data_IF_103299584230
#
_entry.id   IF_103299584230
#
_cell.length_a   1.000
_cell.length_b   1.000
_cell.length_c   1.000
_cell.angle_alpha   90.00
_cell.angle_beta   90.00
_cell.angle_gamma   90.00
#
_symmetry.space_group_name_H-M   'P 1'
#
loop_
_entity.id
_entity.type
_entity.pdbx_description
1 polymer ?
#
# COMPACT_ATOMS: atom_id res chain seq x y z
N UNK A 1 -5.34 19.59 22.28
CA UNK A 1 -6.30 19.15 21.34
C UNK A 1 -6.70 17.90 21.61
N UNK A 2 -7.82 17.55 21.44
CA UNK A 2 -8.70 15.95 21.44
C UNK A 2 -8.53 15.29 20.11
N UNK A 3 -7.71 14.40 20.06
CA UNK A 3 -7.49 13.27 19.36
C UNK A 3 -8.42 12.15 18.74
N UNK A 4 -9.17 12.03 18.65
CA UNK A 4 -10.02 10.76 18.18
C UNK A 4 -9.77 9.82 17.01
N UNK A 5 -10.27 8.55 17.26
CA UNK A 5 -9.48 7.12 16.35
C UNK A 5 -11.10 6.79 15.83
N UNK A 6 -11.70 6.96 15.34
CA UNK A 6 -13.57 6.29 15.05
C UNK A 6 -12.53 4.64 14.24
N UNK A 7 -13.79 3.93 14.50
CA UNK A 7 -13.78 2.64 13.82
C UNK A 7 -14.31 3.10 12.21
N UNK A 8 -13.37 1.67 11.64
CA UNK A 8 -13.39 1.72 9.88
C UNK A 8 -14.37 0.94 9.78
N UNK A 9 -15.49 1.54 8.80
CA UNK A 9 -16.45 1.12 8.84
C UNK A 9 -16.86 0.07 7.50
N UNK A 10 -15.69 0.68 6.42
CA UNK A 10 -15.82 -0.38 4.63
C UNK A 10 -16.02 -1.82 5.41
N UNK A 11 -16.67 -2.78 4.87
CA UNK A 11 -16.35 -4.05 4.77
C UNK A 11 -15.10 -4.41 4.41
N UNK A 12 -14.45 -5.34 5.19
CA UNK A 12 -13.06 -5.99 5.08
C UNK A 12 -11.94 -4.98 5.50
N UNK A 13 -12.07 -3.74 6.07
CA UNK A 13 -11.15 -2.84 6.41
C UNK A 13 -10.82 -3.49 7.67
N UNK A 14 -9.55 -3.73 8.05
CA UNK A 14 -8.95 -4.43 9.43
C UNK A 14 -7.87 -3.53 10.18
N UNK A 15 -7.73 -2.21 9.57
CA UNK A 15 -6.90 -1.20 10.07
C UNK A 15 -7.85 -0.79 11.03
N UNK A 16 -6.73 0.29 11.94
CA UNK A 16 -7.14 0.81 12.71
C UNK A 16 -5.81 2.40 12.60
N UNK A 17 -6.01 3.15 12.47
CA UNK A 17 -5.38 4.90 12.43
C UNK A 17 -4.53 5.13 13.46
N UNK A 18 -4.81 4.00 14.81
CA UNK A 18 -3.22 4.28 16.12
C UNK A 18 -3.87 2.58 16.64
N UNK A 19 -2.70 2.27 17.22
CA UNK A 19 -2.07 1.50 17.87
C UNK A 19 -1.76 2.17 19.52
N UNK A 20 -2.08 1.36 20.52
CA UNK A 20 -1.62 1.59 21.81
C UNK A 20 -0.30 2.35 21.94
N UNK A 21 1.10 1.99 21.41
CA UNK A 21 2.22 2.45 20.66
C UNK A 21 1.89 3.97 20.24
N UNK A 22 1.03 4.03 19.58
CA UNK A 22 1.41 5.08 18.90
C UNK A 22 0.55 6.13 19.66
N UNK A 23 -0.67 5.92 20.15
CA UNK A 23 -1.55 6.54 21.43
C UNK A 23 -0.79 6.90 22.73
N UNK A 24 -0.10 5.87 23.02
CA UNK A 24 0.89 6.32 23.91
C UNK A 24 2.21 7.78 23.94
N UNK A 25 2.17 7.84 22.77
CA UNK A 25 3.25 8.84 22.00
C UNK A 25 1.99 10.46 22.18
N UNK A 26 1.16 9.93 21.54
CA UNK A 26 0.30 11.09 21.55
C UNK A 26 -0.20 11.88 22.88
N UNK A 27 -0.39 10.87 23.98
CA UNK A 27 -0.68 11.09 24.90
C UNK A 27 0.33 11.58 26.16
N UNK A 28 1.44 11.27 25.48
CA UNK A 28 3.01 11.98 25.98
C UNK A 28 3.31 13.13 25.92
N UNK A 29 2.55 13.25 24.68
CA UNK A 29 2.84 14.83 23.97
C UNK A 29 1.78 16.30 24.46
N UNK A 30 0.68 15.20 25.20
CA UNK A 30 -0.54 16.51 25.85
C UNK A 30 -1.50 16.36 25.26
N UNK A 31 -1.36 15.60 24.67
CA UNK A 31 -2.44 15.29 23.60
C UNK A 31 -3.77 14.51 24.03
N UNK A 32 -5.41 14.88 24.84
CA UNK A 32 -6.33 14.15 25.00
C UNK A 32 -6.52 12.98 23.65
N UNK A 33 -6.61 11.15 23.72
CA UNK A 33 -6.97 10.69 22.70
C UNK A 33 -8.03 9.96 22.94
N UNK A 34 -8.89 9.69 22.08
CA UNK A 34 -10.27 9.22 21.95
C UNK A 34 -10.29 8.23 21.22
N UNK A 35 -10.73 6.51 21.38
CA UNK A 35 -11.21 5.64 20.29
C UNK A 35 -12.43 5.17 20.79
N UNK A 36 -12.73 5.25 19.23
CA UNK A 36 -14.16 4.19 19.34
C UNK A 36 -14.26 2.91 19.95
N UNK A 37 -14.85 2.46 20.72
CA UNK A 37 -15.31 0.92 21.06
C UNK A 37 -14.91 0.20 20.16
N UNK A 38 -14.53 -0.68 20.32
CA UNK A 38 -14.00 -2.12 19.22
C UNK A 38 -13.13 -1.13 17.89
N UNK A 39 -12.79 -0.11 18.06
CA UNK A 39 -12.20 0.10 16.60
C UNK A 39 -10.93 -0.98 16.25
N UNK A 40 -10.04 -0.92 17.61
CA UNK A 40 -8.92 -1.68 17.33
C UNK A 40 -8.90 -3.68 17.06
N UNK A 41 -10.11 -3.78 17.31
CA UNK A 41 -10.32 -5.85 17.69
C UNK A 41 -10.51 -6.15 16.47
N UNK A 42 -10.40 -5.76 14.67
CA UNK A 42 -10.01 -6.49 13.65
C UNK A 42 -8.49 -6.39 13.62
N UNK A 43 -7.76 -5.61 14.26
CA UNK A 43 -6.70 -5.35 14.01
C UNK A 43 -5.71 -5.89 15.22
N UNK A 44 -6.39 -6.96 16.20
CA UNK A 44 -5.68 -7.55 17.01
C UNK A 44 -5.68 -6.67 18.56
N UNK A 45 -6.32 -5.65 18.59
CA UNK A 45 -6.14 -4.16 19.47
C UNK A 45 -7.13 -4.50 20.49
N UNK A 46 -7.18 -4.92 21.78
CA UNK A 46 -8.72 -4.54 22.55
C UNK A 46 -8.71 -3.10 22.99
N UNK A 47 -9.56 -3.30 23.25
CA UNK A 47 -10.05 -1.69 23.87
C UNK A 47 -9.16 -1.33 25.40
N UNK A 48 -9.30 -2.65 25.80
CA UNK A 48 -8.02 -2.35 27.35
C UNK A 48 -6.71 -1.77 26.83
N UNK A 49 -6.07 -2.60 25.49
CA UNK A 49 -4.54 -1.95 25.64
C UNK A 49 -4.83 -0.56 25.57
N UNK A 50 -6.09 0.34 24.78
CA UNK A 50 -6.11 1.76 23.97
C UNK A 50 -5.92 2.35 26.16
N UNK A 51 -6.97 1.89 26.83
CA UNK A 51 -7.21 2.29 28.23
C UNK A 51 -5.95 2.05 28.46
N UNK A 52 -4.86 0.92 28.74
CA UNK A 52 -4.22 1.24 29.36
C UNK A 52 -2.42 2.13 28.33
N UNK A 53 -3.28 2.27 27.74
CA UNK A 53 -2.17 3.34 26.79
C UNK A 53 -2.82 4.63 27.19
N UNK A 54 -3.35 4.93 27.96
CA UNK A 54 -4.28 6.54 28.18
C UNK A 54 -5.22 7.32 27.63
N UNK A 55 -5.55 6.36 26.49
CA UNK A 55 -6.79 6.98 25.70
C UNK A 55 -7.81 6.88 26.08
N UNK A 56 -9.27 7.40 26.40
CA UNK A 56 -10.70 7.11 26.60
C UNK A 56 -11.22 6.44 25.64
N UNK A 57 -12.11 5.58 25.67
CA UNK A 57 -12.77 5.02 24.82
C UNK A 57 -14.48 5.45 24.48
N UNK A 58 -15.02 5.50 23.67
CA UNK A 58 -16.15 6.46 23.02
C UNK A 58 -17.26 5.18 22.80
N UNK A 59 -18.15 4.96 23.66
CA UNK A 59 -19.51 4.35 22.96
C UNK A 59 -20.38 4.51 21.66
N UNK A 60 -20.42 6.20 21.60
CA UNK A 60 -21.30 7.14 21.13
C UNK A 60 -20.18 7.97 20.16
N UNK A 61 -20.04 7.37 18.84
CA UNK A 61 -19.14 7.83 17.57
C UNK A 61 -19.68 9.31 17.42
N UNK A 62 -21.25 9.54 16.81
CA UNK A 62 -21.37 10.96 16.29
C UNK A 62 -21.02 11.94 17.61
N UNK A 63 -21.10 11.37 19.17
CA UNK A 63 -20.99 12.64 19.68
C UNK A 63 -18.81 13.04 19.85
N UNK A 64 -18.72 11.43 20.27
CA UNK A 64 -16.95 11.83 19.64
C UNK A 64 -16.57 12.54 18.51
N UNK A 65 -16.71 12.43 17.40
CA UNK A 65 -16.53 13.23 16.29
C UNK A 65 -16.82 14.71 16.47
N UNK A 66 -18.14 15.18 16.42
CA UNK A 66 -18.58 16.68 16.75
C UNK A 66 -17.73 17.03 18.40
N UNK A 67 -17.19 16.38 19.14
CA UNK A 67 -15.81 16.87 20.30
C UNK A 67 -14.29 17.15 19.61
N UNK A 68 -14.42 16.01 18.16
CA UNK A 68 -12.94 15.89 17.59
C UNK A 68 -11.95 17.45 17.38
N UNK A 69 -10.92 17.75 17.85
CA UNK A 69 -10.21 18.49 17.47
C UNK A 69 -8.82 18.13 15.58
N UNK A 70 -8.74 16.73 16.28
CA UNK A 70 -7.88 16.08 15.07
C UNK A 70 -8.81 14.76 15.35
N UNK A 71 -9.04 14.25 14.09
CA UNK A 71 -10.01 12.92 13.00
C UNK A 71 -8.79 12.35 12.90
N UNK A 72 -8.15 11.10 13.52
CA UNK A 72 -7.03 9.98 12.55
C UNK A 72 -8.02 9.07 12.00
N UNK A 73 -8.18 8.82 10.49
CA UNK A 73 -8.80 7.89 10.03
C UNK A 73 -8.08 6.76 9.18
N UNK A 74 -7.93 5.83 8.70
CA UNK A 74 -7.46 5.07 7.88
C UNK A 74 -7.74 5.66 6.39
N UNK A 75 -9.06 5.54 6.12
CA UNK A 75 -10.13 6.12 4.71
C UNK A 75 -10.93 7.36 5.25
N UNK A 76 -11.31 7.66 3.96
CA UNK A 76 -12.39 8.88 4.30
C UNK A 76 -13.47 8.39 5.12
N UNK A 77 -13.63 9.54 5.65
CA UNK A 77 -15.44 8.93 6.70
C UNK A 77 -16.36 8.92 5.92
N UNK A 78 -17.51 8.31 6.15
CA UNK A 78 -18.58 8.37 5.50
C UNK A 78 -19.67 9.97 5.84
N UNK A 79 -20.51 10.34 5.29
CA UNK A 79 -21.19 11.61 4.40
C UNK A 79 -22.00 11.95 6.15
N UNK A 80 -22.36 10.74 6.85
CA UNK A 80 -22.95 11.57 8.40
C UNK A 80 -21.65 11.56 9.40
N UNK A 81 -20.49 11.13 9.57
CA UNK A 81 -19.37 11.49 10.27
C UNK A 81 -18.81 12.42 9.68
N UNK A 82 -19.28 12.97 8.45
CA UNK A 82 -18.05 14.25 7.56
C UNK A 82 -19.33 15.59 8.51
N UNK A 83 -20.65 14.99 8.22
CA UNK A 83 -21.66 15.98 8.63
C UNK A 83 -21.38 16.64 10.07
N UNK A 84 -20.93 15.21 11.40
CA UNK A 84 -20.80 15.38 12.67
C UNK A 84 -19.20 16.38 13.05
N UNK A 85 -18.56 16.38 11.80
CA UNK A 85 -17.14 17.29 12.38
C UNK A 85 -17.15 18.52 12.92
N UNK A 86 -16.98 19.43 13.60
CA UNK A 86 -17.31 20.30 14.10
C UNK A 86 -16.24 21.60 13.09
N UNK A 87 -16.40 22.88 12.97
CA UNK A 87 -15.74 23.76 12.20
C UNK A 87 -14.37 23.85 12.93
N UNK A 88 -13.72 23.92 11.61
CA UNK A 88 -12.18 24.27 11.77
C UNK A 88 -11.22 22.33 12.55
N UNK A 89 -12.26 21.72 12.26
CA UNK A 89 -11.43 20.46 12.80
C UNK A 89 -10.68 19.79 11.66
N UNK A 90 -9.34 18.79 12.38
CA UNK A 90 -8.18 18.42 10.90
C UNK A 90 -8.93 16.88 11.44
N UNK A 91 -8.90 17.00 9.62
CA UNK A 91 -9.18 15.10 9.27
C UNK A 91 -7.77 14.93 8.77
N UNK A 92 -7.00 13.60 9.02
CA UNK A 92 -6.46 12.93 8.71
C UNK A 92 -6.41 11.80 7.96
N UNK A 93 -5.72 11.00 7.04
CA UNK A 93 -6.25 9.77 6.38
C UNK A 93 -5.91 9.72 4.88
N UNK A 94 -6.23 8.97 4.80
CA UNK A 94 -6.28 8.31 2.98
C UNK A 94 -7.48 8.65 2.86
N UNK A 95 -7.86 10.17 2.00
CA UNK A 95 -8.75 10.83 1.59
C UNK A 95 -9.36 10.55 -0.33
N UNK A 96 -8.66 9.99 -0.49
CA UNK A 96 -8.81 9.90 -2.15
C UNK A 96 -9.55 11.01 -2.90
N UNK A 97 -8.56 12.09 -2.66
CA UNK A 97 -8.52 13.60 -2.75
C UNK A 97 -9.05 13.41 -4.48
N UNK A 98 -8.96 13.06 -5.51
CA UNK A 98 -9.39 12.84 -6.49
C UNK A 98 -10.89 12.09 -7.17
N UNK A 99 -11.52 11.47 -6.17
CA UNK A 99 -12.57 10.61 -6.13
C UNK A 99 -12.97 11.33 -5.14
N UNK A 100 -13.14 11.70 -3.79
CA UNK A 100 -13.79 12.13 -2.80
C UNK A 100 -14.87 12.99 -3.09
N UNK A 101 -16.39 12.67 -2.80
CA UNK A 101 -17.29 13.62 -3.15
C UNK A 101 -17.48 14.36 -1.41
N UNK A 102 -16.87 13.82 -0.84
CA UNK A 102 -17.46 15.06 0.33
C UNK A 102 -16.35 16.11 0.60
N UNK A 103 -15.32 16.51 -0.42
CA UNK A 103 -14.25 17.36 -0.30
C UNK A 103 -15.49 19.03 -0.06
N UNK A 104 -16.45 18.90 -0.78
CA UNK A 104 -16.95 20.27 -0.90
C UNK A 104 -17.81 20.33 0.66
N UNK A 105 -18.45 19.28 0.98
CA UNK A 105 -18.75 19.53 2.17
C UNK A 105 -17.96 19.78 3.03
N UNK A 106 -16.77 18.98 3.53
CA UNK A 106 -15.55 19.32 4.27
C UNK A 106 -15.47 20.74 4.10
N UNK A 107 -14.77 21.44 2.89
CA UNK A 107 -14.34 22.70 3.08
C UNK A 107 -15.61 23.78 3.42
N UNK A 108 -17.31 23.46 3.00
CA UNK A 108 -18.39 24.32 3.80
C UNK A 108 -18.10 24.24 5.22
N UNK A 109 -17.59 23.37 5.80
CA UNK A 109 -17.35 23.36 7.13
C UNK A 109 -16.32 23.97 8.05
N UNK A 110 -14.99 24.03 6.93
CA UNK A 110 -13.74 24.57 7.48
C UNK A 110 -12.92 23.33 7.96
N UNK A 111 -13.39 22.13 7.78
CA UNK A 111 -12.25 21.27 8.00
C UNK A 111 -11.13 21.22 7.10
N UNK A 112 -9.85 21.28 8.15
CA UNK A 112 -8.57 20.75 7.33
C UNK A 112 -8.84 19.59 7.21
N UNK A 113 -8.36 19.18 5.57
CA UNK A 113 -8.08 17.79 5.47
C UNK A 113 -6.93 17.46 4.82
N UNK A 114 -6.32 16.33 5.06
CA UNK A 114 -5.14 15.96 4.98
C UNK A 114 -4.69 14.97 4.13
N UNK A 115 -5.08 14.64 3.29
CA UNK A 115 -4.80 13.59 2.38
C UNK A 115 -3.29 13.17 2.18
N UNK A 116 -2.87 11.45 2.98
CA UNK A 116 -1.67 11.05 2.99
C UNK A 116 -1.16 10.58 1.60
N UNK A 117 -1.80 10.18 0.45
CA UNK A 117 -1.95 10.13 -0.34
C UNK A 117 -0.81 11.16 -1.66
N UNK A 118 -1.14 12.60 -0.99
CA UNK A 118 -0.70 13.57 -1.16
C UNK A 118 0.67 14.32 -0.62
N UNK A 119 0.98 13.22 0.04
CA UNK A 119 2.59 13.98 0.96
C UNK A 119 3.40 14.17 -0.23
N UNK A 120 4.49 14.80 -0.32
CA UNK A 120 5.32 14.70 -1.30
C UNK A 120 6.51 13.99 -1.33
N UNK A 121 7.07 13.40 -2.08
CA UNK A 121 7.86 12.40 -2.03
C UNK A 121 9.50 12.64 -1.59
N UNK A 122 9.43 13.57 -0.58
CA UNK A 122 11.28 14.05 -0.16
C UNK A 122 11.62 13.31 0.65
N UNK A 123 12.73 13.53 1.22
CA UNK A 123 13.28 12.59 2.21
C UNK A 123 12.80 13.39 3.29
N UNK A 124 12.43 14.76 3.73
CA UNK A 124 11.73 14.87 4.74
C UNK A 124 10.22 14.33 5.32
N UNK A 125 9.44 13.80 4.18
CA UNK A 125 8.63 13.07 4.25
C UNK A 125 8.41 11.88 4.37
N UNK A 126 9.22 11.16 3.87
CA UNK A 126 9.62 9.64 3.89
C UNK A 126 8.76 8.91 5.14
N UNK A 127 9.28 9.42 6.51
CA UNK A 127 8.25 8.31 7.84
C UNK A 127 7.04 8.53 7.75
N UNK A 128 6.48 9.56 6.83
CA UNK A 128 5.33 9.54 6.78
C UNK A 128 4.38 9.24 5.73
N UNK A 129 5.00 8.38 4.65
CA UNK A 129 4.85 8.18 3.37
C UNK A 129 3.97 6.56 3.89
N UNK A 130 2.47 6.98 3.70
CA UNK A 130 1.33 5.70 4.13
C UNK A 130 1.77 4.99 2.83
N UNK A 131 1.69 5.34 1.36
CA UNK A 131 1.86 4.78 0.75
C UNK A 131 3.14 3.36 0.45
N UNK A 132 4.22 4.46 0.62
CA UNK A 132 5.34 3.18 0.91
C UNK A 132 5.20 1.93 1.87
N UNK A 133 4.41 2.63 3.42
CA UNK A 133 3.90 1.60 4.05
C UNK A 133 2.85 0.26 4.11
N UNK A 134 1.82 1.13 3.05
CA UNK A 134 1.38 0.20 2.77
C UNK A 134 1.48 -1.22 1.92
N UNK A 135 2.15 -0.53 1.14
CA UNK A 135 2.71 -1.26 -0.92
C UNK A 135 4.17 -2.46 -0.03
N UNK A 136 4.42 -2.00 1.23
CA UNK A 136 5.54 -2.80 1.46
C UNK A 136 4.66 -4.15 2.63
N UNK A 137 4.30 -3.93 3.16
CA UNK A 137 2.62 -4.92 3.85
C UNK A 137 2.08 -5.83 2.60
N UNK A 138 1.94 -4.87 1.54
CA UNK A 138 0.99 -5.68 0.30
C UNK A 138 1.89 -6.55 -0.40
N UNK A 139 3.50 -6.61 -0.51
CA UNK A 139 4.29 -7.15 -1.16
C UNK A 139 4.78 -8.15 -0.43
N UNK A 140 4.61 -8.04 0.73
CA UNK A 140 4.79 -9.25 1.55
C UNK A 140 3.81 -10.33 1.82
N UNK A 141 2.55 -9.54 1.89
CA UNK A 141 1.69 -10.26 1.93
C UNK A 141 0.55 -11.36 0.52
N UNK A 142 1.48 -10.82 -0.42
CA UNK A 142 0.88 -11.01 -1.68
C UNK A 142 1.93 -12.25 -1.94
N UNK A 143 3.06 -12.57 -1.43
CA UNK A 143 3.84 -13.96 -1.54
C UNK A 143 3.12 -14.63 -0.41
N UNK A 144 2.59 -14.55 0.79
CA UNK A 144 1.92 -15.30 1.65
C UNK A 144 1.18 -16.00 1.00
N UNK A 145 0.25 -15.33 0.60
CA UNK A 145 -1.09 -15.40 -0.40
C UNK A 145 -0.82 -16.77 -1.15
N UNK A 146 -0.01 -16.17 -2.36
CA UNK A 146 0.65 -16.90 -3.20
C UNK A 146 0.82 -18.65 -2.31
N UNK A 147 1.40 -18.80 -1.68
CA UNK A 147 1.85 -19.78 -0.47
C UNK A 147 1.05 -20.59 -0.19
N UNK A 148 -0.45 -20.15 -0.11
CA UNK A 148 -1.64 -20.74 0.79
C UNK A 148 -1.84 -21.14 -0.82
N UNK A 149 -1.92 -20.60 -2.28
CA UNK A 149 -2.42 -21.30 -2.89
C UNK A 149 -1.68 -22.21 -4.22
N UNK A 150 -0.49 -22.12 -3.35
CA UNK A 150 0.35 -22.58 -4.34
C UNK A 150 0.75 -24.00 -3.99
N UNK A 151 0.62 -25.16 -4.95
CA UNK A 151 0.58 -26.47 -4.40
C UNK A 151 2.05 -27.71 -3.50
N UNK A 152 2.73 -26.43 -3.94
CA UNK A 152 4.15 -27.08 -3.62
C UNK A 152 4.87 -26.82 -3.13
N UNK A 153 5.94 -26.56 -2.34
CA UNK A 153 6.70 -25.93 -1.72
C UNK A 153 7.37 -25.16 -2.56
N UNK A 154 7.68 -23.60 -1.81
CA UNK A 154 8.50 -22.75 -2.33
C UNK A 154 9.79 -23.27 -2.66
N UNK A 155 10.73 -23.08 -1.65
CA UNK A 155 12.54 -23.67 -1.47
C UNK A 155 12.57 -24.82 -2.36
N UNK A 156 13.79 -25.20 -2.78
CA UNK A 156 14.22 -26.53 -3.36
C UNK A 156 14.26 -27.53 -2.03
N UNK A 157 13.92 -28.32 -2.24
CA UNK A 157 14.44 -29.96 -0.79
C UNK A 157 14.98 -30.75 -1.49
N UNK A 158 16.17 -31.34 -1.08
CA UNK A 158 16.70 -32.40 -1.46
C UNK A 158 16.14 -33.21 -0.29
N UNK A 159 15.71 -34.46 -0.26
CA UNK A 159 15.17 -35.52 0.87
C UNK A 159 15.29 -36.46 0.67
N UNK A 160 15.23 -37.63 1.45
CA UNK A 160 15.23 -39.31 1.39
C UNK A 160 14.19 -39.47 0.16
N UNK A 161 12.96 -39.17 0.02
CA UNK A 161 11.98 -39.39 -0.88
C UNK A 161 12.37 -38.63 -2.69
N UNK A 162 13.60 -38.02 -2.62
CA UNK A 162 14.12 -37.59 -3.51
C UNK A 162 14.30 -35.75 -3.69
N UNK A 163 14.10 -35.04 -4.92
CA UNK A 163 14.29 -33.55 -4.94
C UNK A 163 13.42 -33.02 -5.36
N UNK A 164 12.52 -32.09 -4.73
CA UNK A 164 11.72 -31.05 -5.17
C UNK A 164 12.35 -29.87 -5.99
N UNK A 165 11.99 -29.64 -6.76
CA UNK A 165 12.34 -28.04 -7.50
C UNK A 165 11.92 -26.87 -6.80
N UNK A 166 12.95 -25.90 -6.42
CA UNK A 166 12.32 -24.35 -5.81
C UNK A 166 11.28 -24.03 -7.10
N UNK A 167 10.17 -23.36 -6.30
CA UNK A 167 9.32 -22.57 -7.46
C UNK A 167 9.87 -21.70 -8.04
N UNK A 168 9.03 -20.78 -9.12
CA UNK A 168 10.17 -19.95 -9.73
C UNK A 168 8.33 -18.91 -9.42
N UNK A 169 9.41 -17.31 -9.00
CA UNK A 169 8.08 -16.52 -8.83
C UNK A 169 8.93 -15.16 -9.89
N UNK A 170 7.68 -14.67 -10.69
CA UNK A 170 7.76 -13.55 -11.36
C UNK A 170 7.19 -12.53 -11.06
N UNK A 171 8.23 -11.20 -10.35
CA UNK A 171 7.77 -9.92 -10.05
C UNK A 171 7.47 -8.67 -11.27
N UNK A 172 6.29 -8.10 -11.39
CA UNK A 172 6.27 -7.54 -12.63
C UNK A 172 6.49 -6.02 -11.69
N UNK A 173 7.07 -4.93 -12.14
CA UNK A 173 6.72 -3.69 -11.61
C UNK A 173 7.83 -4.15 -9.81
N UNK A 174 8.91 -3.23 -9.84
CA UNK A 174 9.70 -3.23 -8.74
C UNK A 174 9.68 -2.00 -8.26
N UNK A 175 8.76 -1.52 -7.74
CA UNK A 175 8.35 -0.41 -7.11
C UNK A 175 8.28 -1.17 -5.37
N UNK A 176 7.56 -0.11 -3.88
CA UNK A 176 7.92 -0.77 -3.05
C UNK A 176 7.49 -2.18 -2.88
N UNK A 177 5.97 -2.37 -3.42
CA UNK A 177 5.23 -3.78 -3.41
C UNK A 177 6.29 -4.54 -3.71
N UNK A 178 6.56 -4.47 -5.00
CA UNK A 178 7.40 -5.49 -5.95
C UNK A 178 8.80 -5.71 -4.98
N UNK A 179 9.64 -5.12 -4.49
CA UNK A 179 10.76 -5.21 -3.76
C UNK A 179 10.42 -6.12 -2.51
N UNK A 180 9.69 -5.81 -1.97
CA UNK A 180 9.32 -6.32 -1.05
C UNK A 180 8.90 -7.74 -1.17
N UNK A 181 7.98 -8.18 -2.58
CA UNK A 181 7.36 -9.67 -2.50
C UNK A 181 8.57 -9.95 -3.20
N UNK A 182 10.14 -9.76 -3.67
CA UNK A 182 11.18 -9.99 -4.32
C UNK A 182 11.89 -10.46 -2.73
N UNK A 183 12.54 -9.75 -1.74
CA UNK A 183 13.19 -9.93 -0.44
C UNK A 183 12.10 -11.31 0.36
N UNK A 184 11.02 -11.51 -0.05
CA UNK A 184 9.81 -12.35 0.78
C UNK A 184 10.20 -13.42 0.04
N UNK A 185 9.86 -13.84 -0.99
CA UNK A 185 10.05 -14.88 -1.95
C UNK A 185 11.30 -15.66 -2.21
N UNK A 186 12.71 -15.24 -2.04
CA UNK A 186 14.08 -15.47 -1.77
C UNK A 186 13.67 -15.61 -0.23
N UNK A 187 13.65 -14.97 0.36
CA UNK A 187 13.26 -15.64 2.31
C UNK A 187 12.56 -16.84 1.97
N UNK A 188 11.86 -17.41 1.02
CA UNK A 188 10.68 -18.44 1.09
C UNK A 188 11.58 -19.53 0.27
N UNK A 189 12.69 -19.43 -0.35
CA UNK A 189 13.56 -20.25 -1.30
C UNK A 189 13.51 -20.36 -2.85
N UNK A 190 12.35 -19.57 -3.26
CA UNK A 190 12.13 -19.55 -4.45
C UNK A 190 12.97 -19.10 -5.66
N UNK A 191 12.67 -19.18 -6.47
CA UNK A 191 13.76 -18.67 -7.89
C UNK A 191 13.13 -17.04 -8.13
N UNK A 192 13.65 -16.12 -8.23
CA UNK A 192 12.90 -15.06 -8.39
C UNK A 192 13.60 -14.52 -9.61
N UNK A 193 12.66 -14.02 -10.60
CA UNK A 193 13.05 -13.37 -11.93
C UNK A 193 12.19 -12.00 -11.61
N UNK A 194 12.67 -10.48 -11.85
CA UNK A 194 11.75 -9.26 -11.82
C UNK A 194 12.00 -8.80 -12.68
N UNK A 195 10.67 -7.77 -13.40
CA UNK A 195 11.05 -6.95 -14.46
C UNK A 195 10.32 -5.39 -14.01
N UNK A 196 11.04 -4.20 -14.64
CA UNK A 196 10.41 -2.94 -14.80
C UNK A 196 11.03 -2.05 -15.90
N UNK A 197 10.41 -1.01 -16.43
CA UNK A 197 10.76 -0.70 -16.99
C UNK A 197 11.39 0.42 -17.29
N UNK A 198 11.62 0.73 -15.74
CA UNK A 198 12.82 1.74 -15.03
C UNK A 198 14.31 1.26 -14.64
N UNK A 199 15.20 1.19 -15.89
CA UNK A 199 16.65 0.51 -15.57
C UNK A 199 17.59 0.75 -14.27
N UNK A 200 17.21 1.69 -13.19
CA UNK A 200 17.63 2.24 -12.16
C UNK A 200 17.55 0.96 -10.94
N UNK A 201 15.73 0.34 -11.56
CA UNK A 201 15.90 -1.12 -10.63
C UNK A 201 16.42 -2.36 -10.64
N UNK A 202 17.52 -2.11 -11.34
CA UNK A 202 18.10 -3.58 -12.13
C UNK A 202 19.05 -3.57 -10.65
N UNK A 203 20.01 -2.97 -10.41
CA UNK A 203 20.58 -2.98 -9.42
C UNK A 203 19.89 -3.26 -7.47
N UNK A 204 18.86 -2.55 -7.60
CA UNK A 204 17.74 -2.89 -6.44
C UNK A 204 17.27 -4.56 -6.75
N UNK A 205 16.84 -5.46 -7.90
CA UNK A 205 16.70 -6.47 -7.81
C UNK A 205 17.85 -7.39 -7.51
N UNK A 206 18.54 -6.90 -7.97
CA UNK A 206 20.11 -7.88 -7.99
C UNK A 206 20.66 -8.18 -6.47
N UNK A 207 20.72 -6.85 -5.60
CA UNK A 207 21.02 -6.42 -4.60
C UNK A 207 19.80 -7.70 -3.60
N UNK A 208 19.12 -7.88 -4.05
CA UNK A 208 18.09 -8.86 -3.28
C UNK A 208 18.08 -10.02 -3.25
N UNK A 209 18.58 -10.75 -4.27
CA UNK A 209 19.61 -11.73 -5.05
C UNK A 209 18.64 -12.30 -5.91
N UNK A 210 17.56 -11.74 -6.41
CA UNK A 210 16.63 -12.15 -8.34
C UNK A 210 17.49 -11.50 -9.66
N UNK A 211 16.82 -12.52 -10.12
CA UNK A 211 17.47 -12.37 -11.89
C UNK A 211 16.34 -11.24 -12.16
N UNK A 212 16.97 -10.00 -13.04
CA UNK A 212 16.18 -8.56 -13.39
C UNK A 212 15.95 -9.31 -15.41
N UNK A 213 15.17 -9.31 -15.02
CA UNK A 213 14.23 -9.45 -16.99
C UNK A 213 14.88 -8.62 -17.84
N UNK A 214 15.79 -8.55 -18.60
CA UNK A 214 16.36 -7.37 -19.58
C UNK A 214 15.39 -7.64 -20.83
N UNK A 215 14.79 -6.37 -20.88
CA UNK A 215 14.21 -6.28 -22.69
C UNK A 215 14.93 -5.55 -23.09
N UNK A 216 15.67 -5.77 -24.74
CA UNK A 216 16.52 -5.00 -24.99
C UNK A 216 16.13 -3.79 -25.36
N UNK A 217 16.76 -2.56 -25.12
CA UNK A 217 16.16 -1.05 -25.23
C UNK A 217 17.52 -0.24 -26.45
N UNK A 218 16.68 0.69 -26.95
CA UNK A 218 17.39 1.59 -27.50
C UNK A 218 18.03 2.37 -26.32
N UNK A 219 18.95 3.34 -26.70
CA UNK A 219 19.34 4.76 -26.14
C UNK A 219 18.22 5.51 -25.75
N UNK A 220 17.45 5.83 -26.80
CA UNK A 220 16.44 6.75 -27.00
C UNK A 220 15.49 6.63 -25.77
N UNK A 221 15.06 4.81 -25.60
CA UNK A 221 14.01 4.65 -24.72
C UNK A 221 14.60 4.52 -23.38
N UNK A 222 15.48 3.97 -23.41
CA UNK A 222 16.74 4.59 -21.77
C UNK A 222 16.33 5.83 -21.00
N UNK A 223 16.61 6.81 -21.80
CA UNK A 223 16.27 8.02 -21.27
C UNK A 223 15.05 8.29 -20.88
N UNK A 224 14.22 7.84 -22.34
CA UNK A 224 12.35 8.24 -21.67
C UNK A 224 12.38 7.56 -20.64
N UNK A 225 12.93 6.39 -19.48
CA UNK A 225 12.38 5.76 -18.79
C UNK A 225 13.43 6.38 -17.74
N UNK A 226 14.22 7.10 -17.05
CA UNK A 226 14.94 7.90 -16.01
C UNK A 226 14.29 8.04 -15.03
N UNK A 227 13.12 8.53 -15.27
CA UNK A 227 11.86 9.42 -13.84
C UNK A 227 11.73 7.75 -12.66
N UNK A 228 11.65 8.49 -11.83
CA UNK A 228 10.75 7.67 -10.60
C UNK A 228 9.67 6.55 -10.74
N UNK A 229 8.89 7.73 -11.62
CA UNK A 229 7.66 7.13 -12.15
C UNK A 229 7.70 6.50 -13.88
N UNK A 230 7.38 5.40 -14.28
CA UNK A 230 7.24 5.38 -15.73
C UNK A 230 6.63 5.93 -16.83
N UNK A 231 7.34 5.93 -17.53
CA UNK A 231 6.27 6.86 -18.60
C UNK A 231 5.80 5.61 -20.12
N UNK A 232 4.82 6.22 -20.82
CA UNK A 232 4.55 5.42 -21.36
C UNK A 232 5.54 5.12 -22.84
N UNK A 233 5.46 3.79 -23.08
CA UNK A 233 6.88 3.60 -23.93
C UNK A 233 6.50 3.22 -25.94
N UNK A 234 7.03 3.62 -26.52
CA UNK A 234 6.70 3.01 -27.86
C UNK A 234 6.52 1.39 -28.19
N UNK A 235 5.03 1.40 -29.09
CA UNK A 235 4.63 0.28 -29.68
C UNK A 235 5.71 -1.30 -30.13
N UNK A 236 6.64 -1.29 -30.36
CA UNK A 236 7.77 -1.69 -30.93
C UNK A 236 8.27 -2.37 -29.34
N UNK A 237 8.62 -1.24 -28.41
CA UNK A 237 8.95 -1.61 -26.99
C UNK A 237 8.27 -2.49 -26.47
N UNK A 238 6.90 -2.40 -26.68
CA UNK A 238 5.65 -2.62 -25.99
C UNK A 238 5.61 -4.09 -26.18
N UNK A 239 5.71 -4.09 -27.73
CA UNK A 239 5.55 -5.77 -28.52
C UNK A 239 6.60 -6.91 -27.83
N UNK A 240 8.14 -6.18 -28.25
CA UNK A 240 9.18 -7.10 -27.36
C UNK A 240 9.17 -7.01 -26.04
N UNK A 241 8.63 -6.38 -25.25
CA UNK A 241 8.07 -6.47 -23.55
C UNK A 241 7.43 -8.22 -23.33
N UNK A 242 5.97 -7.53 -24.06
CA UNK A 242 4.72 -8.31 -23.81
C UNK A 242 5.27 -9.63 -24.48
N UNK A 243 6.11 -9.81 -25.45
CA UNK A 243 6.65 -11.27 -26.10
C UNK A 243 7.81 -11.95 -25.24
N UNK A 244 8.31 -11.17 -24.58
CA UNK A 244 9.71 -11.94 -23.36
C UNK A 244 8.79 -11.87 -21.93
N UNK A 245 8.02 -11.23 -21.42
CA UNK A 245 6.84 -11.44 -20.31
C UNK A 245 6.33 -12.11 -20.49
N UNK A 246 5.73 -12.47 -21.66
CA UNK A 246 4.46 -14.08 -21.89
C UNK A 246 5.62 -14.61 -21.62
N UNK A 247 6.79 -15.36 -22.19
CA UNK A 247 7.81 -16.17 -22.30
C UNK A 247 8.13 -16.99 -20.60
N UNK A 248 8.35 -15.72 -19.88
CA UNK A 248 8.64 -15.70 -18.33
C UNK A 248 7.72 -15.81 -17.82
N UNK A 249 6.71 -15.83 -17.99
CA UNK A 249 5.31 -16.13 -17.02
C UNK A 249 5.06 -17.50 -17.46
N UNK A 250 4.68 -17.81 -18.42
CA UNK A 250 4.74 -18.95 -19.17
C UNK A 250 5.41 -20.03 -18.39
N UNK A 251 6.54 -20.09 -17.95
CA UNK A 251 7.85 -20.64 -17.47
C UNK A 251 7.37 -20.51 -15.33
N UNK A 252 7.22 -19.12 -15.25
CA UNK A 252 6.43 -19.29 -13.70
C UNK A 252 5.31 -19.85 -13.14
N UNK A 253 5.72 -20.51 -11.83
CA UNK A 253 4.89 -20.72 -10.95
C UNK A 253 3.70 -20.01 -10.53
N UNK A 254 4.90 -18.85 -10.08
CA UNK A 254 3.87 -17.59 -9.25
C UNK A 254 4.41 -16.39 -10.18
N UNK A 255 3.26 -15.47 -10.49
CA UNK A 255 3.60 -14.31 -10.65
C UNK A 255 2.89 -13.02 -10.43
N UNK A 256 3.57 -11.84 -9.76
CA UNK A 256 3.13 -11.13 -8.57
C UNK A 256 3.09 -9.70 -9.98
N UNK A 257 2.48 -9.36 -10.02
CA UNK A 257 1.89 -7.43 -10.83
C UNK A 257 1.80 -6.70 -9.58
N UNK A 258 2.56 -5.48 -9.21
CA UNK A 258 2.74 -3.86 -8.95
C UNK A 258 3.00 -3.22 -9.67
N UNK A 259 2.65 -3.48 -10.55
CA UNK A 259 3.05 -1.84 -11.87
C UNK A 259 1.65 -1.52 -11.93
N UNK A 260 1.78 -0.23 -10.95
CA UNK A 260 0.73 0.72 -11.26
C UNK A 260 0.92 2.10 -11.39
N UNK A 261 0.79 2.94 -12.21
CA UNK A 261 0.80 4.37 -12.39
C UNK A 261 -0.17 4.98 -11.37
N UNK A 262 0.23 6.02 -10.66
CA UNK A 262 -0.80 6.53 -9.52
C UNK A 262 -1.63 7.23 -10.71
N UNK A 263 -3.23 7.54 -10.50
CA UNK A 263 -3.90 8.16 -11.33
C UNK A 263 -3.51 9.68 -11.19
N UNK A 264 -2.81 10.20 -12.31
CA UNK A 264 -3.06 11.56 -12.34
C UNK A 264 -4.77 11.88 -13.05
N UNK A 265 -4.49 13.77 -12.83
CA UNK A 265 -5.40 14.23 -12.96
C UNK A 265 -5.63 14.51 -14.33
N UNK A 266 -6.46 12.63 -15.03
CA UNK A 266 -6.82 13.00 -16.59
C UNK A 266 -8.17 12.73 -16.41
N UNK A 267 -9.26 13.59 -17.30
CA UNK A 267 -10.41 13.49 -17.82
C UNK A 267 -10.65 12.04 -18.34
N UNK A 268 -11.16 11.15 -17.79
CA UNK A 268 -12.03 10.30 -18.75
C UNK A 268 -11.36 9.11 -19.19
N UNK A 269 -9.96 8.73 -18.90
CA UNK A 269 -9.54 7.58 -19.73
C UNK A 269 -8.98 6.21 -19.27
N UNK A 270 -9.21 6.43 -17.93
CA UNK A 270 -8.31 4.97 -17.21
C UNK A 270 -9.45 4.00 -16.98
N UNK A 271 -10.09 3.45 -17.80
CA UNK A 271 -10.27 1.74 -17.36
C UNK A 271 -8.83 0.96 -17.24
N UNK A 272 -9.02 -0.01 -16.18
CA UNK A 272 -7.54 -0.39 -16.22
C UNK A 272 -7.20 -1.65 -17.18
N UNK A 273 -6.17 -1.84 -17.72
CA UNK A 273 -5.48 -2.12 -18.84
C UNK A 273 -5.65 -4.13 -18.22
N UNK A 274 -6.97 -4.64 -18.63
CA UNK A 274 -7.05 -6.06 -18.29
C UNK A 274 -5.57 -6.34 -19.64
N UNK A 275 -4.92 -7.50 -18.49
CA UNK A 275 -3.67 -8.25 -19.58
C UNK A 275 -4.55 -8.44 -20.62
N UNK A 276 -4.67 -9.20 -21.90
CA UNK A 276 -5.15 -10.11 -22.68
C UNK A 276 -4.59 -11.41 -21.90
N UNK A 277 -5.99 -12.33 -22.34
CA UNK A 277 -5.76 -13.57 -21.47
C UNK A 277 -4.58 -14.38 -22.30
#
# INVERSE_FOLDING_TARGET
MNIVIPAERLAGEHRVAATPDTVKKLVAAGHAVTVEQGAGLAAALPDAAFLAAGAGIAEQRQAMLAAADIVLAVRMPEAADAAALKPGAVLIGMLAPYQNPLLPQLAAQRVSAFALELLPRTTRAQSMDVLSSQNNIAGYKAVLLAGQFYPRFMPMLMTAAGTVKAAKALVLGVGVAGLQAIATAKRLGAVVEAYDVRPATREQVESLGAKFVEVPMSDEEKAASGGVYAREMSADFQARQNALIAQRAAAADIVITTALIPASRRRGCCRPRRWPA
#
